data_IF_653078815369
#
_entry.id   IF_653078815369
#
_cell.length_a   1.000
_cell.length_b   1.000
_cell.length_c   1.000
_cell.angle_alpha   90.00
_cell.angle_beta   90.00
_cell.angle_gamma   90.00
#
_symmetry.space_group_name_H-M   'P 1'
#
loop_
_entity.id
_entity.type
_entity.pdbx_description
1 polymer ?
#
# COMPACT_ATOMS: atom_id res chain seq x y z
N UNK A 1 -7.67 -21.97 -12.19
CA UNK A 1 -8.12 -20.82 -11.43
C UNK A 1 -6.85 -19.65 -11.36
N UNK A 2 -5.38 -20.43 -10.76
CA UNK A 2 -4.46 -19.35 -10.91
C UNK A 2 -4.16 -18.30 -11.98
N UNK A 3 -4.41 -19.19 -13.60
CA UNK A 3 -4.00 -18.45 -14.76
C UNK A 3 -5.39 -17.17 -15.04
N UNK A 4 -6.28 -17.92 -14.47
CA UNK A 4 -7.00 -16.85 -15.04
C UNK A 4 -7.42 -15.45 -14.41
N UNK A 5 -6.81 -15.52 -12.96
CA UNK A 5 -6.69 -14.52 -11.82
C UNK A 5 -5.75 -13.37 -12.56
N UNK A 6 -4.33 -14.10 -12.79
CA UNK A 6 -3.28 -13.59 -13.80
C UNK A 6 -3.71 -13.02 -14.87
N UNK A 7 -4.56 -13.33 -15.66
CA UNK A 7 -5.00 -12.47 -16.98
C UNK A 7 -6.03 -11.89 -16.25
N UNK A 8 -6.79 -11.90 -15.48
CA UNK A 8 -7.58 -10.78 -14.93
C UNK A 8 -6.77 -9.50 -14.77
N UNK A 9 -5.40 -9.57 -13.87
CA UNK A 9 -4.84 -8.71 -13.01
C UNK A 9 -4.18 -8.05 -14.57
N UNK A 10 -3.48 -8.65 -15.11
CA UNK A 10 -3.28 -8.15 -16.29
C UNK A 10 -3.86 -7.18 -17.29
N UNK A 11 -5.14 -7.40 -17.99
CA UNK A 11 -6.09 -6.87 -18.25
C UNK A 11 -6.45 -5.63 -17.46
N UNK A 12 -7.01 -5.81 -16.22
CA UNK A 12 -7.13 -4.39 -15.29
C UNK A 12 -5.74 -3.79 -15.48
N UNK A 13 -4.64 -4.49 -15.38
CA UNK A 13 -3.35 -3.00 -15.22
C UNK A 13 -3.30 -2.87 -16.65
N UNK A 14 -3.67 -3.07 -17.75
CA UNK A 14 -3.32 -2.61 -18.91
C UNK A 14 -4.29 -1.90 -19.35
N UNK A 15 -5.51 -2.03 -18.80
CA UNK A 15 -6.80 -0.90 -18.92
C UNK A 15 -6.52 0.05 -17.70
N UNK A 16 -6.13 -0.08 -16.76
CA UNK A 16 -5.45 1.19 -15.95
C UNK A 16 -4.33 2.08 -16.37
N UNK A 17 -3.31 1.41 -16.74
CA UNK A 17 -2.50 2.31 -17.92
C UNK A 17 -3.16 2.95 -19.33
N UNK A 18 -3.74 2.51 -19.55
CA UNK A 18 -4.30 2.86 -21.35
C UNK A 18 -5.19 3.74 -20.70
N UNK A 19 -5.98 3.84 -19.75
CA UNK A 19 -6.78 4.91 -18.96
C UNK A 19 -5.98 6.39 -18.82
N UNK A 20 -5.15 6.13 -18.13
CA UNK A 20 -3.84 6.55 -17.59
C UNK A 20 -3.36 7.64 -18.79
N UNK A 21 -2.94 6.67 -19.66
CA UNK A 21 -1.84 7.37 -20.99
C UNK A 21 -3.27 8.21 -21.64
N UNK A 22 -4.36 7.65 -22.13
CA UNK A 22 -5.83 8.53 -22.41
C UNK A 22 -6.33 9.65 -22.02
N UNK A 23 -6.03 9.67 -20.36
CA UNK A 23 -6.88 10.60 -19.89
C UNK A 23 -5.33 12.03 -19.51
N UNK A 24 -4.30 11.61 -19.61
CA UNK A 24 -2.86 12.18 -19.84
C UNK A 24 -3.01 12.95 -21.28
N UNK A 25 -3.37 12.31 -22.29
CA UNK A 25 -3.26 12.74 -23.93
C UNK A 25 -4.11 13.65 -24.09
N UNK A 26 -5.34 13.61 -23.68
CA UNK A 26 -6.57 14.36 -23.78
C UNK A 26 -6.96 15.47 -22.63
N UNK A 27 -5.67 15.58 -21.92
CA UNK A 27 -5.75 16.52 -21.30
C UNK A 27 -7.42 17.02 -20.15
N UNK A 28 -7.74 15.25 -20.02
CA UNK A 28 -8.55 15.60 -18.81
C UNK A 28 -7.83 14.97 -17.55
N UNK A 29 -7.46 15.84 -16.75
CA UNK A 29 -6.93 15.01 -15.43
C UNK A 29 -6.67 13.61 -15.02
N UNK A 30 -5.36 13.02 -14.33
CA UNK A 30 -5.74 11.88 -14.39
C UNK A 30 -6.81 11.53 -12.91
N UNK A 31 -7.86 10.82 -12.96
CA UNK A 31 -8.62 10.45 -12.01
C UNK A 31 -7.71 9.49 -11.33
N UNK A 32 -7.30 9.58 -10.10
CA UNK A 32 -6.61 8.47 -9.56
C UNK A 32 -7.60 8.30 -8.42
N UNK A 33 -7.94 6.89 -8.44
CA UNK A 33 -9.25 6.33 -7.21
C UNK A 33 -8.18 5.80 -5.83
N UNK A 34 -8.89 5.92 -4.77
CA UNK A 34 -8.23 4.87 -3.44
C UNK A 34 -7.33 3.47 -3.95
N UNK A 35 -8.16 3.19 -4.76
CA UNK A 35 -8.20 1.25 -5.01
C UNK A 35 -6.81 1.50 -6.04
N UNK A 36 -6.23 2.14 -7.09
CA UNK A 36 -5.41 2.64 -7.58
C UNK A 36 -4.35 2.98 -6.54
N UNK A 37 -4.26 3.77 -5.58
CA UNK A 37 -3.23 3.80 -4.52
C UNK A 37 -2.77 3.14 -3.72
N UNK A 38 -3.78 2.49 -3.39
CA UNK A 38 -3.82 0.64 -2.84
C UNK A 38 -2.78 -0.15 -3.89
N UNK A 39 -3.34 -0.22 -4.90
CA UNK A 39 -2.20 -1.36 -5.80
C UNK A 39 -1.13 -0.82 -6.09
N UNK A 40 -0.91 0.54 -6.33
CA UNK A 40 0.30 1.27 -6.37
C UNK A 40 1.40 0.94 -4.83
N UNK A 41 0.74 0.55 -3.95
CA UNK A 41 1.84 0.38 -2.52
C UNK A 41 2.16 -1.05 -2.38
N UNK A 42 1.11 -1.95 -3.36
CA UNK A 42 1.39 -3.33 -3.39
C UNK A 42 2.69 -3.85 -4.69
N UNK A 43 3.09 -2.73 -5.60
CA UNK A 43 4.32 -2.89 -6.34
C UNK A 43 5.23 -2.66 -5.64
N UNK A 44 4.98 -1.40 -4.65
CA UNK A 44 6.34 -1.60 -3.41
C UNK A 44 6.81 -2.51 -2.53
N UNK A 45 5.49 -3.68 -2.22
CA UNK A 45 5.82 -4.57 -1.36
C UNK A 45 6.23 -5.82 -2.22
N UNK A 46 6.51 -5.86 -3.62
CA UNK A 46 6.59 -6.74 -4.57
C UNK A 46 8.21 -6.98 -4.76
N UNK A 47 8.35 -4.61 -5.24
CA UNK A 47 10.22 -4.99 -5.36
C UNK A 47 10.69 -5.25 -3.94
N UNK A 48 10.10 -4.56 -2.51
CA UNK A 48 10.84 -4.92 -1.45
C UNK A 48 11.18 -6.74 -1.84
N UNK A 49 10.11 -7.43 -1.83
CA UNK A 49 10.39 -9.29 -1.92
C UNK A 49 11.20 -9.74 -2.69
N UNK A 50 11.20 -8.73 -4.07
CA UNK A 50 12.32 -9.12 -5.05
C UNK A 50 13.96 -8.90 -4.57
N UNK A 51 13.94 -7.36 -3.75
CA UNK A 51 15.26 -7.05 -3.28
C UNK A 51 15.71 -8.08 -2.28
N UNK A 52 14.95 -8.53 -1.44
CA UNK A 52 15.39 -9.47 -0.52
C UNK A 52 15.73 -10.22 -0.97
N UNK A 53 14.84 -11.24 -1.43
CA UNK A 53 15.08 -12.39 -1.79
C UNK A 53 16.56 -13.03 -3.00
N UNK A 54 16.46 -11.98 -3.96
CA UNK A 54 17.68 -11.88 -4.22
C UNK A 54 18.73 -11.68 -3.57
N UNK A 55 18.90 -10.82 -2.63
CA UNK A 55 20.27 -10.88 -1.68
C UNK A 55 20.47 -12.14 -0.74
N UNK A 56 19.46 -12.96 -0.93
CA UNK A 56 19.29 -13.78 0.70
C UNK A 56 20.04 -14.75 -0.66
N UNK A 57 19.27 -14.73 -1.98
CA UNK A 57 19.81 -16.05 -2.58
C UNK A 57 21.60 -15.92 -3.19
N UNK A 58 22.00 -14.81 -2.87
CA UNK A 58 23.69 -13.80 -3.53
C UNK A 58 24.19 -14.54 -1.97
N UNK A 59 23.64 -14.09 -0.72
CA UNK A 59 24.50 -15.34 0.27
C UNK A 59 24.57 -16.11 0.57
N UNK A 60 23.62 -17.29 -0.07
CA UNK A 60 23.34 -18.42 0.10
C UNK A 60 24.60 -19.18 -0.59
N UNK A 61 24.63 -18.68 -1.71
CA UNK A 61 25.66 -18.77 -2.89
C UNK A 61 27.01 -18.52 -2.49
N UNK A 62 27.18 -17.69 -1.40
CA UNK A 62 28.43 -17.00 -0.85
C UNK A 62 28.77 -17.53 0.72
N UNK A 63 27.91 -18.44 1.24
CA UNK A 63 28.16 -19.11 2.32
C UNK A 63 29.44 -20.08 2.72
N UNK A 64 30.18 -20.27 1.42
CA UNK A 64 30.89 -20.61 1.82
C UNK A 64 32.69 -19.57 1.73
N UNK A 65 32.27 -18.58 1.74
CA UNK A 65 32.90 -17.19 1.96
C UNK A 65 32.89 -16.51 2.40
N UNK A 66 33.50 -16.12 4.02
CA UNK A 66 33.06 -14.73 4.79
C UNK A 66 32.11 -14.74 5.43
N UNK A 67 31.98 -14.42 6.93
CA UNK A 67 31.76 -13.72 8.05
C UNK A 67 31.64 -12.48 7.74
N UNK A 68 31.26 -12.25 6.97
CA UNK A 68 31.26 -10.79 6.80
C UNK A 68 29.59 -10.08 6.90
N UNK A 69 30.28 -8.86 7.43
CA UNK A 69 28.79 -8.29 8.74
C UNK A 69 27.50 -8.06 8.26
N UNK A 70 26.77 -8.17 9.02
CA UNK A 70 25.32 -7.87 8.92
C UNK A 70 24.27 -6.86 8.13
N UNK A 71 25.65 -5.93 6.88
CA UNK A 71 25.08 -4.97 6.47
C UNK A 71 24.25 -5.13 5.30
N UNK A 72 23.34 -4.29 5.07
CA UNK A 72 22.49 -4.27 3.81
C UNK A 72 23.38 -3.58 2.81
N UNK A 73 22.82 -4.58 1.61
CA UNK A 73 24.06 -3.84 0.50
C UNK A 73 22.82 -2.49 -0.07
N UNK A 74 24.12 -1.90 -0.68
CA UNK A 74 23.45 -0.34 -1.26
C UNK A 74 21.95 0.06 -1.85
N UNK A 75 22.35 -1.63 -2.69
CA UNK A 75 21.30 -2.02 -3.68
C UNK A 75 19.47 -2.04 -3.30
N UNK A 76 20.13 -3.06 -1.94
CA UNK A 76 18.60 -3.53 -1.50
C UNK A 76 18.45 -2.15 -0.34
N UNK A 77 19.27 -1.62 0.06
CA UNK A 77 18.96 -0.20 0.81
C UNK A 77 17.91 0.56 0.30
N UNK A 78 18.15 0.82 -1.06
CA UNK A 78 17.79 1.68 -2.26
C UNK A 78 16.57 1.44 -2.25
N UNK A 79 16.22 -0.22 -2.48
CA UNK A 79 15.00 -1.20 -2.69
C UNK A 79 14.39 -0.38 -1.76
N UNK A 80 14.56 -0.65 -0.30
CA UNK A 80 13.88 -0.58 0.75
C UNK A 80 13.30 0.74 0.99
N UNK A 81 14.16 1.88 0.37
CA UNK A 81 13.92 2.95 0.50
C UNK A 81 12.64 3.43 -0.81
N UNK A 82 12.52 2.90 -2.21
CA UNK A 82 11.71 3.35 -3.27
C UNK A 82 9.98 2.33 -2.63
N UNK A 83 10.57 1.16 -2.06
CA UNK A 83 9.27 0.24 -1.53
C UNK A 83 8.79 1.42 -0.24
N UNK A 84 9.65 1.93 0.55
CA UNK A 84 8.75 2.17 1.75
C UNK A 84 8.18 3.82 1.03
N UNK A 85 8.16 4.52 0.05
CA UNK A 85 7.75 5.86 -0.49
C UNK A 85 6.95 5.32 -1.68
N UNK A 86 6.75 3.83 -2.13
CA UNK A 86 5.52 3.49 -2.80
C UNK A 86 4.38 3.44 -2.26
N UNK A 87 4.81 2.41 -0.94
CA UNK A 87 3.76 2.14 0.09
C UNK A 87 3.29 3.39 0.84
N UNK A 88 4.15 4.74 1.13
CA UNK A 88 3.86 5.70 1.44
C UNK A 88 2.52 6.65 0.93
N UNK A 89 2.92 6.23 -0.32
CA UNK A 89 1.87 7.25 -1.41
C UNK A 89 0.14 6.79 -1.07
N UNK A 90 -0.24 5.54 -1.13
CA UNK A 90 -0.98 5.05 -0.20
C UNK A 90 -1.63 5.98 0.74
N UNK A 91 -0.54 5.98 2.08
CA UNK A 91 -1.42 6.46 3.23
C UNK A 91 -1.25 8.20 2.75
N UNK A 92 -0.75 8.37 2.40
CA UNK A 92 -0.56 9.88 1.69
C UNK A 92 -1.75 10.50 0.92
N UNK A 93 -1.62 9.61 -0.47
CA UNK A 93 -3.04 10.09 -1.14
C UNK A 93 -4.52 9.62 -0.52
N UNK A 94 -4.54 8.72 0.18
CA UNK A 94 -6.03 8.34 0.71
C UNK A 94 -6.38 9.15 1.95
N UNK A 95 -4.53 9.68 2.39
CA UNK A 95 -5.14 10.13 3.98
C UNK A 95 -5.58 11.86 3.27
N UNK A 96 -5.22 12.36 2.68
CA UNK A 96 -5.46 13.68 2.28
C UNK A 96 -6.78 13.62 0.84
N UNK A 97 -6.59 13.05 0.47
CA UNK A 97 -7.91 12.44 -0.59
C UNK A 97 -8.95 12.24 0.10
N UNK A 98 -9.26 11.71 0.72
CA UNK A 98 -10.92 11.23 0.98
C UNK A 98 -10.55 12.21 2.68
N UNK A 99 -9.77 12.36 3.28
CA UNK A 99 -9.78 13.54 4.42
C UNK A 99 -10.45 14.86 3.82
N UNK A 100 -9.98 15.17 2.43
CA UNK A 100 -10.86 16.46 2.27
C UNK A 100 -11.84 15.79 1.40
N UNK A 101 -12.20 14.96 0.54
CA UNK A 101 -13.74 14.69 0.88
C UNK A 101 -14.69 14.33 1.62
N UNK A 102 -14.35 13.87 2.74
CA UNK A 102 -14.66 13.98 3.78
C UNK A 102 -14.92 14.88 4.74
N UNK A 103 -13.90 16.18 4.67
CA UNK A 103 -14.26 17.49 5.59
C UNK A 103 -15.20 18.29 4.72
N UNK A 104 -15.33 18.39 3.83
CA UNK A 104 -16.06 19.31 2.52
C UNK A 104 -16.89 18.82 1.73
N UNK A 105 -17.29 17.81 2.24
CA UNK A 105 -18.52 17.05 1.73
C UNK A 105 -19.81 18.07 1.02
N UNK A 106 -20.23 19.01 1.65
CA UNK A 106 -21.17 20.09 1.08
C UNK A 106 -20.68 20.72 -0.82
N UNK A 107 -19.26 20.44 -0.82
CA UNK A 107 -18.73 21.10 -2.04
C UNK A 107 -18.79 20.22 -2.99
N UNK A 108 -18.41 18.83 -2.76
CA UNK A 108 -18.09 17.55 -3.50
C UNK A 108 -19.09 16.84 -4.08
N UNK A 109 -19.25 16.37 -5.43
CA UNK A 109 -20.40 15.60 -6.14
C UNK A 109 -20.57 14.19 -5.11
N UNK A 110 -19.87 13.85 -4.13
CA UNK A 110 -19.74 12.69 -4.26
C UNK A 110 -21.09 12.50 -2.94
N UNK A 111 -21.80 10.79 -3.23
CA UNK A 111 -22.82 10.40 -2.28
C UNK A 111 -22.50 10.17 -1.21
N UNK A 112 -23.01 10.50 0.08
CA UNK A 112 -23.24 10.15 1.56
C UNK A 112 -23.20 8.70 1.79
N UNK A 113 -22.82 7.82 2.33
CA UNK A 113 -22.90 6.66 3.29
C UNK A 113 -22.18 5.52 2.73
N UNK A 114 -21.32 5.35 2.63
CA UNK A 114 -20.12 4.64 2.78
C UNK A 114 -20.06 4.06 3.82
N UNK A 115 -20.06 2.85 4.63
CA UNK A 115 -19.56 2.51 5.49
C UNK A 115 -18.22 2.76 5.79
N UNK A 116 -17.05 3.24 5.09
CA UNK A 116 -15.74 3.97 5.28
C UNK A 116 -15.99 5.64 5.25
N UNK A 117 -16.98 5.93 5.35
CA UNK A 117 -16.80 7.22 5.86
C UNK A 117 -16.66 7.81 7.39
N UNK A 118 -15.41 7.89 7.70
CA UNK A 118 -14.65 8.00 9.08
C UNK A 118 -14.09 8.52 8.99
N UNK A 119 -13.72 9.88 9.41
CA UNK A 119 -12.32 10.77 9.70
C UNK A 119 -11.36 10.06 10.38
N UNK A 120 -11.52 9.56 11.85
CA UNK A 120 -10.40 8.99 12.11
C UNK A 120 -9.18 8.36 11.89
N UNK A 121 -10.13 7.19 11.46
CA UNK A 121 -8.59 6.25 11.26
C UNK A 121 -7.83 6.80 9.59
N UNK A 122 -8.54 7.39 8.74
CA UNK A 122 -7.93 8.76 7.68
C UNK A 122 -6.59 9.31 8.42
N UNK A 123 -6.84 10.00 9.23
CA UNK A 123 -6.70 10.97 9.80
C UNK A 123 -5.14 10.41 10.66
N UNK A 124 -5.42 9.54 11.29
CA UNK A 124 -4.17 8.46 11.68
C UNK A 124 -3.29 7.84 10.80
N UNK A 125 -3.71 7.34 10.07
CA UNK A 125 -3.04 6.94 8.49
C UNK A 125 -2.50 7.98 8.00
N UNK A 126 -2.24 9.10 8.04
CA UNK A 126 -2.15 10.18 7.54
C UNK A 126 -0.36 10.80 8.14
N UNK A 127 -1.33 10.99 9.27
CA UNK A 127 -0.38 10.84 10.49
C UNK A 127 0.95 10.19 10.74
N UNK A 128 0.40 8.85 10.46
CA UNK A 128 2.01 7.80 10.30
C UNK A 128 2.54 7.93 9.53
N UNK A 129 2.14 8.33 8.22
CA UNK A 129 2.69 8.44 6.71
C UNK A 129 3.83 9.36 6.70
N UNK A 130 3.97 10.19 6.92
CA UNK A 130 5.08 11.23 7.65
C UNK A 130 6.21 10.69 8.06
N UNK A 131 6.16 9.94 9.30
CA UNK A 131 7.84 9.83 10.14
C UNK A 131 7.94 7.95 8.96
N UNK A 132 6.82 7.38 8.80
CA UNK A 132 7.07 6.43 7.95
C UNK A 132 7.96 6.60 7.08
N UNK A 133 7.31 7.76 5.73
CA UNK A 133 8.05 8.00 4.77
C UNK A 133 9.71 8.31 4.97
N UNK A 134 9.86 9.22 6.36
CA UNK A 134 10.91 9.25 6.90
C UNK A 134 11.84 8.22 7.03
N UNK A 135 11.59 7.10 8.01
CA UNK A 135 11.71 6.23 8.46
C UNK A 135 12.19 6.52 9.64
N UNK A 136 11.55 6.63 10.45
CA UNK A 136 11.47 7.06 11.92
C UNK A 136 10.55 6.60 12.49
N UNK A 137 10.89 5.43 13.17
CA UNK A 137 10.69 4.45 14.54
C UNK A 137 9.94 3.33 12.96
N UNK A 138 10.77 3.20 12.25
CA UNK A 138 10.65 2.03 11.13
C UNK A 138 9.62 0.98 11.34
N UNK A 139 10.20 0.37 12.49
CA UNK A 139 9.40 -1.16 12.94
C UNK A 139 8.01 -0.37 13.67
N UNK A 140 8.22 0.51 14.29
CA UNK A 140 6.98 0.73 14.81
C UNK A 140 5.86 1.20 14.18
N UNK A 141 6.08 2.06 13.56
CA UNK A 141 4.91 3.07 12.74
C UNK A 141 4.49 1.61 11.56
N UNK A 142 5.58 1.40 11.08
CA UNK A 142 5.25 0.19 9.82
C UNK A 142 4.35 -1.03 10.52
N UNK A 143 4.36 -1.42 11.76
CA UNK A 143 3.29 -2.07 12.65
C UNK A 143 2.24 -1.16 12.79
N UNK A 144 2.12 0.00 13.23
CA UNK A 144 1.11 0.35 13.27
C UNK A 144 -0.01 1.19 12.32
N UNK A 145 0.59 0.94 10.93
CA UNK A 145 -0.14 1.11 9.53
C UNK A 145 -0.19 -0.21 9.23
N UNK A 146 -0.29 -1.22 9.29
CA UNK A 146 -0.57 -2.80 9.65
C UNK A 146 -1.64 -2.85 9.76
N UNK A 147 -1.91 -2.64 11.76
CA UNK A 147 -2.47 -2.61 11.88
C UNK A 147 -4.10 -2.00 11.76
N UNK A 148 -3.77 -0.78 11.45
CA UNK A 148 -4.91 0.07 10.39
C UNK A 148 -5.37 -0.62 9.22
N UNK A 149 -4.49 -0.86 8.63
CA UNK A 149 -4.98 -1.43 6.75
C UNK A 149 -5.99 -2.85 7.78
N UNK A 150 -5.68 -3.36 8.55
CA UNK A 150 -5.85 -4.58 9.26
C UNK A 150 -7.79 -4.42 9.19
N UNK A 151 -7.61 -3.43 10.63
CA UNK A 151 -8.93 -3.08 11.40
C UNK A 151 -9.87 -2.77 10.31
N UNK A 152 -9.41 -1.38 9.21
CA UNK A 152 -9.34 -1.17 7.87
C UNK A 152 -10.60 -2.20 7.33
N UNK A 153 -9.56 -3.50 6.45
CA UNK A 153 -10.25 -4.22 5.94
C UNK A 153 -11.21 -5.04 6.62
N UNK A 154 -11.06 -5.32 8.12
CA UNK A 154 -12.44 -6.47 8.67
C UNK A 154 -13.57 -5.15 8.89
N UNK A 155 -13.39 -4.53 9.12
CA UNK A 155 -14.67 -3.10 9.12
C UNK A 155 -15.21 -2.25 8.75
N UNK A 156 -14.27 -1.85 7.30
CA UNK A 156 -15.34 -0.97 6.45
C UNK A 156 -15.19 -1.66 4.90
N UNK A 157 -14.13 -2.75 4.97
CA UNK A 157 -14.62 -3.95 3.65
C UNK A 157 -14.90 -5.24 4.15
N UNK A 158 -15.87 -5.20 4.74
CA UNK A 158 -16.73 -6.68 4.87
C UNK A 158 -17.15 -6.86 3.85
N UNK A 159 -16.80 -7.80 2.84
CA UNK A 159 -17.56 -7.60 1.80
C UNK A 159 -18.70 -9.14 2.07
N UNK A 160 -18.44 -9.47 3.37
CA UNK A 160 -19.33 -11.23 3.62
C UNK A 160 -20.48 -10.34 4.33
N UNK A 161 -21.10 -8.88 4.60
CA UNK A 161 -21.88 -8.72 5.51
C UNK A 161 -22.11 -7.49 4.40
N UNK A 162 -22.68 -7.41 3.33
CA UNK A 162 -22.66 -6.31 2.30
C UNK A 162 -24.78 -6.24 2.47
N UNK A 163 -25.15 -5.07 2.87
CA UNK A 163 -26.86 -5.31 2.63
C UNK A 163 -26.98 -4.64 1.60
N UNK A 164 -28.09 -5.31 1.20
CA UNK A 164 -28.77 -5.15 -0.38
C UNK A 164 -29.19 -6.90 -0.76
N UNK A 165 -30.29 -6.61 -1.91
CA UNK A 165 -30.47 -7.83 -2.85
C UNK A 165 -29.56 -8.48 -3.30
N UNK A 166 -29.12 -9.50 -2.80
CA UNK A 166 -28.10 -10.26 -3.21
C UNK A 166 -27.78 -10.97 -4.60
N UNK A 167 -28.78 -11.10 -4.99
CA UNK A 167 -29.29 -11.43 -6.48
C UNK A 167 -29.32 -10.40 -7.63
N UNK A 168 -29.09 -8.77 -6.96
CA UNK A 168 -29.31 -7.74 -8.23
C UNK A 168 -27.36 -7.71 -8.41
N UNK A 169 -27.37 -6.74 -9.60
CA UNK A 169 -26.13 -6.30 -10.33
C UNK A 169 -25.35 -5.70 -9.04
N UNK A 170 -26.02 -4.63 -8.74
CA UNK A 170 -25.45 -3.63 -8.15
C UNK A 170 -25.24 -4.15 -6.25
N UNK A 171 -25.57 -5.08 -6.02
CA UNK A 171 -24.67 -5.69 -4.69
C UNK A 171 -23.61 -6.77 -5.02
N UNK A 172 -24.04 -7.78 -6.28
CA UNK A 172 -22.27 -8.25 -7.00
C UNK A 172 -21.15 -7.39 -7.29
N UNK A 173 -21.42 -5.60 -8.40
CA UNK A 173 -20.27 -4.87 -8.12
C UNK A 173 -19.82 -4.10 -6.92
N UNK A 174 -20.68 -4.28 -5.91
CA UNK A 174 -20.32 -3.79 -4.68
C UNK A 174 -19.28 -4.91 -3.94
N UNK A 175 -19.43 -6.19 -3.93
CA UNK A 175 -19.02 -7.59 -3.22
C UNK A 175 -17.69 -7.49 -4.26
N UNK A 176 -17.75 -6.67 -5.10
CA UNK A 176 -16.23 -6.86 -5.71
C UNK A 176 -15.54 -5.74 -5.24
N UNK A 177 -16.36 -4.48 -5.29
CA UNK A 177 -15.02 -3.68 -4.43
C UNK A 177 -14.73 -3.58 -3.36
N UNK A 178 -15.68 -4.32 -2.88
CA UNK A 178 -15.06 -4.57 -1.04
C UNK A 178 -14.17 -5.68 -0.80
N UNK A 179 -14.15 -6.77 -1.86
CA UNK A 179 -13.19 -7.71 -1.91
C UNK A 179 -11.97 -7.22 -2.22
N UNK A 180 -11.80 -6.22 -3.37
CA UNK A 180 -10.59 -5.60 -3.83
C UNK A 180 -9.60 -4.71 -2.85
N UNK A 181 -10.58 -3.69 -2.10
CA UNK A 181 -9.82 -2.87 -0.61
C UNK A 181 -9.45 -4.24 0.24
N UNK A 182 -10.36 -5.12 0.52
CA UNK A 182 -10.13 -6.02 1.42
C UNK A 182 -8.66 -7.04 1.39
N UNK A 183 -8.26 -7.42 0.05
CA UNK A 183 -7.31 -7.65 -0.46
C UNK A 183 -6.22 -7.32 -0.42
N UNK A 184 -6.20 -5.50 -1.14
CA UNK A 184 -5.07 -5.16 -1.39
C UNK A 184 -4.49 -4.64 0.04
N UNK A 185 -5.78 -4.35 1.13
CA UNK A 185 -5.12 -4.03 2.49
C UNK A 185 -4.25 -5.07 3.28
N UNK A 186 -4.78 -6.31 3.09
CA UNK A 186 -4.12 -7.22 4.07
C UNK A 186 -2.83 -7.75 3.21
N UNK A 187 -2.61 -7.42 2.01
CA UNK A 187 -1.64 -7.51 1.10
C UNK A 187 -0.70 -6.57 1.41
N UNK A 188 -1.08 -5.59 1.73
CA UNK A 188 -0.32 -3.93 1.81
C UNK A 188 0.61 -4.10 3.30
N UNK A 189 -0.48 -4.80 4.20
CA UNK A 189 -0.36 -4.90 5.66
C UNK A 189 0.89 -6.17 5.76
N UNK A 190 0.85 -7.00 5.12
CA UNK A 190 1.78 -8.43 5.25
C UNK A 190 2.95 -7.96 4.33
N UNK A 191 3.00 -6.39 3.51
CA UNK A 191 4.13 -6.28 2.76
C UNK A 191 5.15 -5.18 4.47
N UNK A 192 4.00 -4.41 5.04
CA UNK A 192 4.31 -3.45 6.19
C UNK A 192 5.45 -4.68 7.43
N UNK A 193 4.31 -5.71 7.42
CA UNK A 193 5.19 -6.50 8.45
C UNK A 193 6.21 -7.06 7.90
N UNK A 194 6.55 -7.52 6.58
CA UNK A 194 8.07 -7.71 5.80
C UNK A 194 9.14 -6.51 6.21
N UNK A 195 8.73 -5.64 5.72
CA UNK A 195 9.24 -4.13 6.49
C UNK A 195 10.04 -3.65 7.61
N UNK A 196 8.58 -4.68 8.90
CA UNK A 196 9.41 -4.81 10.18
C UNK A 196 10.58 -5.47 10.40
N UNK A 197 10.40 -6.63 9.67
CA UNK A 197 11.40 -7.92 9.97
C UNK A 197 12.59 -7.39 9.71
N UNK A 198 12.98 -6.91 8.23
CA UNK A 198 14.08 -6.76 7.51
C UNK A 198 14.71 -4.53 7.99
N UNK A 199 13.99 -4.23 8.31
CA UNK A 199 13.94 -2.79 8.88
C UNK A 199 14.35 -2.15 7.60
N UNK A 200 14.75 -0.80 7.86
CA UNK A 200 14.27 0.25 7.02
C UNK A 200 15.41 0.68 5.92
N UNK A 201 16.29 -0.27 6.05
CA UNK A 201 17.94 -0.11 5.18
C UNK A 201 18.60 1.09 5.72
N UNK A 202 19.46 1.41 5.07
CA UNK A 202 20.72 2.88 5.46
C UNK A 202 19.98 4.10 5.29
N UNK A 203 18.98 4.44 4.60
CA UNK A 203 18.31 5.38 3.87
C UNK A 203 17.29 5.70 5.07
N UNK A 204 17.39 5.77 6.39
CA UNK A 204 16.47 6.12 7.21
C UNK A 204 16.41 7.14 8.30
N UNK A 205 15.89 7.68 9.11
CA UNK A 205 16.22 8.29 10.20
C UNK A 205 16.74 7.83 11.31
N UNK A 206 15.95 6.30 11.47
CA UNK A 206 16.91 5.54 12.29
C UNK A 206 18.42 5.10 12.10
N UNK A 207 18.55 5.14 11.07
CA UNK A 207 19.81 4.51 10.99
C UNK A 207 20.94 5.88 10.77
N UNK A 208 20.26 7.18 10.63
CA UNK A 208 21.36 8.52 10.37
C UNK A 208 21.44 9.04 12.50
N UNK A 209 20.12 8.70 13.10
CA UNK A 209 20.55 9.25 14.42
C UNK A 209 21.63 7.84 15.33
N UNK A 210 21.42 6.11 14.67
CA UNK A 210 22.35 5.42 15.01
C UNK A 210 23.85 5.75 14.69
N UNK A 211 23.80 6.23 13.77
CA UNK A 211 25.66 7.09 13.41
C UNK A 211 26.18 8.30 14.46
N UNK A 212 25.41 9.35 15.21
CA UNK A 212 25.17 10.04 16.11
C UNK A 212 25.70 9.57 17.68
N UNK A 213 25.51 8.78 17.53
CA UNK A 213 25.87 7.99 18.88
C UNK A 213 26.94 7.43 19.05
#
# INVERSE_FOLDING_TARGET
>A
CAGLMLADTVVDSYILVTRIAWQWLFGRGLYINELMAKKFSLLGCVAMLIAVTAQQRSRKSSFGLLLDAESLTTRVSLALLLSRLLIAVLFLFVGLSELHRLLFQPLTPYLPGDGHDVVWPKAVELLLAIPFTLGFQTTLVARLLAVSLVLEALYAWSWWTIPGDAFSFAHHRRAIHYREHFVTNIATAGGLLLLQKIGGGKYTVDALLKKQD
#
